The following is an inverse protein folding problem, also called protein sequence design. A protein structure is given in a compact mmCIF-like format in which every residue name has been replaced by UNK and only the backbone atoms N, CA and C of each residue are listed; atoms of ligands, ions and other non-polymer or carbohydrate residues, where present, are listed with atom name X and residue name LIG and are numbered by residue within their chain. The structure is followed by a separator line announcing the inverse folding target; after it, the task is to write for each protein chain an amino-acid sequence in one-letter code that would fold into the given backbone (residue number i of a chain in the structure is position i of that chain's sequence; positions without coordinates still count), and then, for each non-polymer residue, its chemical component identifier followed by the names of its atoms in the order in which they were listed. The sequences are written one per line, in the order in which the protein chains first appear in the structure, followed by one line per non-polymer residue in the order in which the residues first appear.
data_IF_744623192446
#
_entry.id   IF_744623192446
#
_cell.length_a   1.000
_cell.length_b   1.000
_cell.length_c   1.000
_cell.angle_alpha   90.00
_cell.angle_beta   90.00
_cell.angle_gamma   90.00
#
_symmetry.space_group_name_H-M   'P 1'
#
loop_
_entity.id
_entity.type
_entity.pdbx_description
1 polymer ?
#
# COMPACT_ATOMS: atom_id res chain seq x y z
N UNK A 1 -18.74 -27.35 -1.54
CA UNK A 1 -18.09 -25.64 -1.35
C UNK A 1 -18.68 -25.28 0.57
N UNK A 2 -17.69 -25.09 0.96
CA UNK A 2 -17.92 -25.10 2.58
C UNK A 2 -18.46 -23.40 2.91
N UNK A 3 -19.40 -23.93 3.66
CA UNK A 3 -20.35 -22.89 3.86
C UNK A 3 -19.90 -21.12 4.16
N UNK A 4 -20.47 -20.35 4.25
CA UNK A 4 -19.52 -19.39 4.73
C UNK A 4 -20.37 -19.16 6.15
N UNK A 5 -19.02 -18.26 6.85
CA UNK A 5 -18.90 -18.52 8.64
C UNK A 5 -20.49 -17.78 8.48
N UNK A 6 -21.21 -18.44 9.76
CA UNK A 6 -22.17 -17.42 10.37
C UNK A 6 -22.07 -16.50 11.36
N UNK A 7 -22.75 -15.79 12.42
CA UNK A 7 -22.23 -14.77 13.59
C UNK A 7 -22.48 -15.94 14.54
N UNK A 8 -23.59 -17.01 14.51
CA UNK A 8 -23.37 -17.41 15.95
C UNK A 8 -22.37 -18.86 15.50
N UNK A 9 -21.93 -19.02 14.03
CA UNK A 9 -20.08 -19.78 14.15
C UNK A 9 -19.24 -18.95 14.84
N UNK A 10 -18.78 -18.01 14.27
CA UNK A 10 -17.87 -17.28 15.33
C UNK A 10 -17.78 -17.05 16.20
N UNK A 11 -19.00 -16.64 17.06
CA UNK A 11 -19.62 -16.76 18.82
C UNK A 11 -19.21 -17.84 19.55
N UNK A 12 -19.44 -19.11 18.06
CA UNK A 12 -18.93 -20.38 19.04
C UNK A 12 -17.87 -20.71 19.25
N UNK A 13 -16.62 -20.30 17.65
CA UNK A 13 -15.56 -20.46 18.27
C UNK A 13 -14.47 -20.02 19.58
N UNK A 14 -14.86 -18.40 19.22
CA UNK A 14 -14.80 -17.65 20.75
C UNK A 14 -14.90 -18.44 21.74
N UNK A 15 -16.70 -18.75 21.76
CA UNK A 15 -16.61 -19.60 23.38
C UNK A 15 -16.01 -20.57 23.30
N UNK A 16 -15.53 -21.62 22.67
CA UNK A 16 -14.62 -22.68 22.83
C UNK A 16 -13.11 -22.57 23.21
N UNK A 17 -12.82 -21.58 22.58
CA UNK A 17 -11.06 -21.13 22.90
C UNK A 17 -11.51 -20.57 23.55
N UNK A 18 -10.19 -20.42 24.55
CA UNK A 18 -10.35 -19.35 26.20
C UNK A 18 -9.45 -18.28 25.47
N UNK A 19 -8.32 -18.58 24.37
CA UNK A 19 -7.60 -17.77 24.41
C UNK A 19 -7.83 -17.26 22.73
N UNK A 20 -8.62 -16.82 21.93
CA UNK A 20 -8.65 -16.79 20.74
C UNK A 20 -7.88 -15.59 19.99
N UNK A 21 -7.36 -14.86 20.90
CA UNK A 21 -6.25 -13.66 20.40
C UNK A 21 -5.11 -13.88 20.20
N UNK A 22 -4.36 -15.32 20.83
CA UNK A 22 -2.89 -15.35 21.19
C UNK A 22 -2.02 -14.25 21.79
N UNK A 23 -2.76 -13.38 22.62
CA UNK A 23 -1.95 -12.45 23.63
C UNK A 23 -1.87 -11.17 23.00
N UNK A 24 -2.68 -11.13 21.89
CA UNK A 24 -3.14 -9.97 21.14
C UNK A 24 -4.08 -9.21 21.98
N UNK A 25 -4.10 -7.65 22.17
CA UNK A 25 -5.30 -6.85 22.98
C UNK A 25 -6.01 -6.64 22.11
N UNK A 26 -6.02 -6.95 20.93
CA UNK A 26 -7.38 -6.16 19.83
C UNK A 26 -6.87 -6.63 18.02
N UNK A 27 -7.55 -7.33 17.88
CA UNK A 27 -7.38 -8.16 15.77
C UNK A 27 -8.63 -7.28 15.30
N UNK A 28 -8.16 -6.25 14.54
CA UNK A 28 -8.95 -5.91 13.34
C UNK A 28 -8.54 -6.65 11.90
N UNK A 29 -10.24 -7.43 11.35
CA UNK A 29 -10.09 -8.24 10.26
C UNK A 29 -10.97 -8.02 9.45
N UNK A 30 -10.32 -7.76 8.01
CA UNK A 30 -10.62 -7.42 7.45
C UNK A 30 -10.73 -7.90 6.14
N UNK A 31 -11.69 -8.01 4.90
CA UNK A 31 -11.74 -8.87 3.95
C UNK A 31 -10.94 -7.84 3.29
N UNK A 32 -10.20 -8.81 1.75
CA UNK A 32 -9.30 -7.97 1.12
C UNK A 32 -10.22 -7.16 0.05
N UNK A 33 -11.57 -7.55 -0.38
CA UNK A 33 -12.77 -6.78 -1.46
C UNK A 33 -13.09 -5.26 -0.68
N UNK A 34 -13.19 -5.40 0.55
CA UNK A 34 -13.34 -4.68 1.19
C UNK A 34 -12.16 -3.65 1.30
N UNK A 35 -11.08 -4.15 1.61
CA UNK A 35 -10.12 -2.80 2.08
C UNK A 35 -9.64 -2.23 0.65
N UNK A 36 -10.12 -2.93 -0.97
CA UNK A 36 -9.73 -2.51 -2.33
C UNK A 36 -10.96 -1.66 -2.27
N UNK A 37 -11.86 -1.25 -1.68
CA UNK A 37 -13.03 -0.86 -1.98
C UNK A 37 -12.76 0.50 -1.05
N UNK A 38 -12.48 0.71 0.01
CA UNK A 38 -11.79 1.56 1.15
C UNK A 38 -11.04 2.68 -0.25
N UNK A 39 -9.60 1.38 -0.46
CA UNK A 39 -8.54 2.15 -1.03
C UNK A 39 -8.92 3.08 -2.22
N UNK A 40 -9.91 2.12 -2.90
CA UNK A 40 -10.42 3.07 -4.20
C UNK A 40 -10.87 4.30 -4.38
N UNK A 41 -12.01 4.17 -2.95
CA UNK A 41 -12.38 6.09 -2.50
C UNK A 41 -11.87 6.79 -2.04
N UNK A 42 -10.53 6.07 -0.74
CA UNK A 42 -9.34 7.37 -0.92
C UNK A 42 -8.77 7.87 -2.13
N UNK A 43 -8.42 6.67 -3.15
CA UNK A 43 -7.69 7.30 -4.67
C UNK A 43 -8.11 8.31 -4.92
N UNK A 44 -9.99 7.70 -5.40
CA UNK A 44 -11.06 8.91 -6.13
C UNK A 44 -10.73 10.40 -5.39
N UNK A 45 -10.87 10.31 -3.45
CA UNK A 45 -10.85 11.43 -3.04
C UNK A 45 -9.61 12.15 -3.19
N UNK A 46 -8.65 11.79 -3.31
CA UNK A 46 -7.26 12.20 -3.44
C UNK A 46 -6.74 12.61 -4.38
N UNK A 47 -7.27 12.57 -5.55
CA UNK A 47 -6.55 12.27 -6.78
C UNK A 47 -7.81 12.87 -8.01
N UNK A 48 -9.06 13.22 -7.46
CA UNK A 48 -10.33 13.11 -8.44
C UNK A 48 -10.22 12.07 -9.63
N UNK A 49 -9.78 10.94 -9.46
CA UNK A 49 -9.82 10.09 -9.89
C UNK A 49 -8.86 9.74 -11.29
N UNK A 50 -7.75 10.58 -11.10
CA UNK A 50 -6.66 10.91 -12.02
C UNK A 50 -5.60 10.97 -11.21
N UNK A 51 -4.27 10.21 -11.52
CA UNK A 51 -3.31 10.17 -10.76
C UNK A 51 -1.89 10.39 -11.93
N UNK A 52 -1.53 11.69 -12.41
CA UNK A 52 -0.76 11.86 -13.36
C UNK A 52 0.48 11.79 -13.08
N UNK A 53 2.10 10.66 -13.65
CA UNK A 53 3.13 10.91 -13.41
C UNK A 53 4.15 11.18 -14.59
N UNK A 54 4.62 12.30 -14.34
CA UNK A 54 5.16 12.84 -15.48
C UNK A 54 6.89 13.47 -14.96
N UNK A 55 7.58 12.73 -16.05
CA UNK A 55 9.21 12.18 -15.63
C UNK A 55 10.04 12.20 -16.88
N UNK A 56 11.42 13.17 -16.40
CA UNK A 56 12.46 13.22 -17.76
C UNK A 56 12.93 11.99 -17.45
N UNK A 57 13.86 11.58 -18.43
CA UNK A 57 15.27 10.62 -18.38
C UNK A 57 15.84 11.16 -19.40
N UNK A 58 17.05 11.35 -18.73
CA UNK A 58 18.67 11.64 -19.20
C UNK A 58 19.55 10.61 -19.31
N UNK A 59 19.47 10.01 -20.45
CA UNK A 59 20.24 8.76 -20.88
C UNK A 59 21.74 9.58 -20.53
N UNK A 60 22.66 8.30 -20.79
CA UNK A 60 24.10 8.79 -20.32
C UNK A 60 24.83 9.26 -22.08
N UNK A 61 25.82 10.16 -21.72
CA UNK A 61 26.47 10.40 -22.97
C UNK A 61 26.66 9.36 -23.93
N UNK A 62 26.56 9.90 -25.06
CA UNK A 62 27.08 9.20 -26.15
C UNK A 62 27.77 10.00 -26.68
N UNK A 63 29.29 9.19 -27.54
CA UNK A 63 29.92 10.33 -28.75
C UNK A 63 29.44 9.42 -30.31
N UNK A 64 29.36 10.46 -30.95
CA UNK A 64 28.96 10.27 -32.70
C UNK A 64 30.30 11.17 -33.51
N UNK A 65 30.88 10.66 -34.36
CA UNK A 65 31.61 11.66 -35.31
C UNK A 65 31.19 12.92 -35.45
N UNK A 66 29.55 13.46 -35.47
CA UNK A 66 29.39 14.29 -35.09
C UNK A 66 29.47 15.69 -33.99
N UNK A 67 29.85 14.92 -32.68
CA UNK A 67 29.74 15.29 -31.29
C UNK A 67 29.46 14.56 -30.56
N UNK A 68 29.32 15.08 -28.87
CA UNK A 68 28.52 14.15 -28.15
C UNK A 68 27.04 14.43 -27.58
N UNK A 69 26.40 13.38 -27.46
CA UNK A 69 24.67 13.78 -27.23
C UNK A 69 24.66 12.89 -25.93
N UNK A 70 23.41 12.94 -25.66
CA UNK A 70 22.17 12.49 -24.89
C UNK A 70 21.01 12.29 -25.37
N UNK A 71 20.69 11.19 -24.79
CA UNK A 71 19.02 10.48 -25.49
C UNK A 71 18.40 11.09 -24.40
N UNK A 72 17.65 11.63 -24.17
CA UNK A 72 16.18 12.64 -23.73
C UNK A 72 15.17 11.99 -23.80
N UNK A 73 14.38 11.49 -22.77
CA UNK A 73 13.05 10.84 -23.05
C UNK A 73 12.15 11.09 -21.81
N UNK A 74 11.28 12.00 -22.48
CA UNK A 74 10.14 12.36 -21.75
C UNK A 74 8.85 11.36 -21.47
N UNK A 75 7.98 11.43 -20.75
CA UNK A 75 6.91 10.23 -20.47
C UNK A 75 5.93 10.72 -19.46
N UNK A 76 4.29 11.08 -19.55
CA UNK A 76 3.66 10.98 -19.01
C UNK A 76 2.70 9.62 -18.98
N UNK A 77 2.25 9.59 -17.76
CA UNK A 77 1.21 8.66 -17.49
C UNK A 77 0.30 8.85 -16.60
N UNK A 78 -0.80 8.49 -16.95
CA UNK A 78 -2.52 8.89 -16.28
C UNK A 78 -2.52 7.46 -15.68
N UNK A 79 -2.74 7.12 -14.32
CA UNK A 79 -2.85 5.99 -13.56
C UNK A 79 -4.07 5.76 -13.45
N UNK A 80 -4.82 4.48 -13.40
CA UNK A 80 -6.38 4.12 -12.96
C UNK A 80 -6.13 4.02 -11.44
N UNK A 81 -7.26 3.65 -11.15
CA UNK A 81 -7.48 3.23 -9.02
C UNK A 81 -6.54 2.26 -9.10
N UNK A 82 -6.11 2.06 -8.10
CA UNK A 82 -5.12 0.55 -7.53
C UNK A 82 -6.26 -0.67 -7.15
N UNK A 83 -5.40 -1.56 -7.43
CA UNK A 83 -5.77 -2.78 -6.97
C UNK A 83 -5.34 -3.85 -6.40
N UNK A 84 -5.41 -4.21 -5.00
CA UNK A 84 -4.69 -4.96 -3.90
C UNK A 84 -5.03 -6.09 -3.99
N UNK A 85 -3.61 -7.83 -4.11
CA UNK A 85 -3.97 -8.55 -3.67
C UNK A 85 -3.12 -8.70 -2.91
N UNK A 86 -3.22 -9.59 -1.66
CA UNK A 86 -2.55 -9.84 -0.43
C UNK A 86 -2.40 -11.27 -0.78
N UNK A 87 -1.13 -11.61 -0.07
CA UNK A 87 -0.37 -13.26 -0.63
C UNK A 87 -0.35 -13.48 0.87
N UNK A 88 -0.85 -14.45 1.69
CA UNK A 88 -0.76 -14.87 3.27
C UNK A 88 0.38 -16.00 3.10
N UNK A 89 0.98 -16.59 2.45
CA UNK A 89 2.19 -17.37 2.76
C UNK A 89 3.24 -16.98 2.34
N UNK A 90 3.45 -15.28 1.91
CA UNK A 90 4.17 -14.18 1.86
C UNK A 90 4.04 -12.88 3.09
N UNK A 91 3.34 -12.80 3.37
CA UNK A 91 2.79 -11.83 3.67
C UNK A 91 3.34 -10.53 3.25
N UNK A 92 2.80 -10.43 2.11
CA UNK A 92 2.65 -9.47 0.88
C UNK A 92 1.59 -8.72 0.20
N UNK A 93 1.75 -7.85 -0.24
CA UNK A 93 1.03 -6.56 -0.69
C UNK A 93 1.53 -6.54 -2.36
N UNK A 94 0.58 -6.87 -3.00
CA UNK A 94 0.29 -6.91 -4.26
C UNK A 94 -0.52 -5.38 -5.04
N UNK A 95 0.53 -4.23 -5.37
CA UNK A 95 0.05 -2.91 -6.13
C UNK A 95 -0.54 -3.24 -6.92
N UNK A 96 -1.25 -2.99 -8.10
CA UNK A 96 -1.48 -2.90 -9.55
C UNK A 96 -2.09 -1.64 -9.97
N UNK A 97 -1.95 -0.87 -10.83
CA UNK A 97 -2.10 0.39 -11.38
C UNK A 97 -2.43 0.16 -13.10
N UNK A 98 -3.55 0.80 -13.76
CA UNK A 98 -3.33 0.16 -14.86
C UNK A 98 -2.86 1.86 -15.58
N UNK A 99 -2.14 2.00 -16.63
CA UNK A 99 -1.30 3.08 -17.19
C UNK A 99 -2.95 3.17 -18.22
N UNK A 100 -4.13 4.09 -18.10
CA UNK A 100 -5.42 4.34 -18.82
C UNK A 100 -5.20 5.27 -20.06
N UNK A 101 -3.91 5.94 -20.19
CA UNK A 101 -3.22 6.70 -20.91
C UNK A 101 -2.13 7.24 -20.35
N UNK A 102 -1.26 7.79 -21.36
CA UNK A 102 0.23 8.22 -21.18
C UNK A 102 0.75 8.39 -22.93
N UNK A 103 1.62 9.30 -22.64
CA UNK A 103 2.36 9.79 -23.85
C UNK A 103 4.12 9.74 -23.63
N UNK A 104 4.54 10.08 -24.81
CA UNK A 104 6.35 9.92 -24.51
C UNK A 104 6.88 10.47 -25.39
N UNK A 105 7.80 11.22 -25.44
CA UNK A 105 8.47 11.59 -26.64
C UNK A 105 9.94 11.46 -26.55
N UNK A 106 10.98 11.26 -27.56
CA UNK A 106 12.44 11.17 -27.20
C UNK A 106 13.23 12.32 -28.07
N UNK A 107 14.43 12.67 -27.49
CA UNK A 107 15.04 13.60 -28.09
C UNK A 107 16.48 13.44 -28.39
N UNK A 108 17.50 14.47 -28.57
CA UNK A 108 18.36 14.24 -28.87
C UNK A 108 19.23 15.72 -28.12
N UNK A 109 19.98 15.84 -26.79
CA UNK A 109 20.48 17.08 -26.40
C UNK A 109 22.02 16.79 -26.69
N UNK A 110 22.48 17.95 -28.00
CA UNK A 110 24.09 18.45 -27.83
C UNK A 110 24.80 18.67 -26.58
N UNK A 111 25.57 18.00 -26.39
CA UNK A 111 26.40 18.31 -25.00
C UNK A 111 28.11 18.81 -25.15
N UNK A 112 28.57 19.66 -24.30
CA UNK A 112 29.98 19.83 -25.00
C UNK A 112 30.58 18.89 -24.63
N UNK A 113 31.96 18.42 -25.63
CA UNK A 113 33.15 18.01 -25.52
C UNK A 113 33.72 17.90 -23.66
N UNK A 114 33.77 18.53 -23.23
CA UNK A 114 34.26 19.15 -21.49
C UNK A 114 32.82 18.54 -20.63
N UNK A 115 31.79 17.95 -20.71
CA UNK A 115 30.90 17.78 -20.24
C UNK A 115 31.02 16.00 -19.35
N UNK A 116 31.29 16.43 -18.23
CA UNK A 116 31.66 15.05 -17.62
C UNK A 116 30.46 14.35 -16.36
N UNK A 117 29.52 14.77 -16.50
CA UNK A 117 28.53 14.36 -15.53
C UNK A 117 27.99 12.68 -15.92
N UNK A 118 27.75 11.80 -15.06
CA UNK A 118 27.09 10.61 -15.34
C UNK A 118 25.54 10.39 -16.09
N UNK A 119 24.84 11.54 -16.11
CA UNK A 119 23.91 11.95 -16.44
C UNK A 119 23.37 13.66 -17.08
N UNK A 120 23.02 13.92 -18.17
CA UNK A 120 23.24 15.05 -19.01
C UNK A 120 22.20 16.45 -18.52
N UNK A 121 21.62 15.70 -17.37
CA UNK A 121 20.88 16.72 -16.07
C UNK A 121 19.62 17.91 -16.65
N UNK A 122 19.11 17.06 -17.49
CA UNK A 122 17.83 17.34 -18.05
C UNK A 122 16.43 17.78 -17.46
N UNK A 123 15.64 18.85 -18.02
CA UNK A 123 14.61 18.67 -17.26
C UNK A 123 13.50 18.15 -18.26
N UNK A 124 12.06 18.44 -17.75
CA UNK A 124 11.02 18.47 -18.80
C UNK A 124 10.91 19.57 -19.22
N UNK A 125 10.42 19.51 -20.84
CA UNK A 125 10.61 20.43 -21.51
C UNK A 125 11.99 21.18 -21.56
N UNK A 126 13.26 20.44 -22.09
CA UNK A 126 14.30 21.01 -21.90
C UNK A 126 14.41 22.07 -23.03
N UNK A 127 14.59 22.85 -22.96
CA UNK A 127 14.94 23.46 -24.41
C UNK A 127 15.79 23.57 -25.28
N UNK A 128 16.82 22.75 -24.45
CA UNK A 128 18.37 22.23 -25.39
C UNK A 128 17.92 20.93 -25.81
N UNK A 129 16.96 20.31 -25.81
CA UNK A 129 16.90 19.26 -26.35
C UNK A 129 16.15 19.20 -27.36
N UNK A 130 16.57 18.69 -28.35
CA UNK A 130 15.77 18.51 -30.33
C UNK A 130 14.92 17.09 -30.26
N UNK A 131 13.22 18.04 -29.96
CA UNK A 131 12.55 16.88 -29.46
C UNK A 131 12.04 16.29 -30.48
N UNK A 132 11.84 14.81 -30.74
CA UNK A 132 10.97 13.84 -31.46
C UNK A 132 9.97 14.02 -31.74
N UNK A 133 8.81 13.93 -32.17
CA UNK A 133 6.92 13.74 -32.05
C UNK A 133 6.38 13.22 -30.76
N UNK A 134 5.70 13.65 -30.57
CA UNK A 134 4.82 12.89 -29.46
C UNK A 134 4.25 11.86 -29.62
N UNK A 135 4.34 10.29 -28.83
CA UNK A 135 3.83 9.22 -28.94
C UNK A 135 3.16 8.91 -27.90
N UNK A 136 1.55 8.13 -28.21
CA UNK A 136 0.89 7.28 -27.32
C UNK A 136 0.99 6.60 -26.93
N UNK A 137 0.77 6.05 -25.58
CA UNK A 137 1.13 4.94 -24.92
C UNK A 137 -0.35 3.80 -25.22
N UNK A 138 0.52 3.18 -25.89
CA UNK A 138 -0.47 1.64 -26.07
C UNK A 138 -1.45 1.23 -25.04
N UNK A 139 -2.18 1.54 -24.63
CA UNK A 139 -3.34 1.36 -23.57
C UNK A 139 -3.82 0.10 -23.86
N UNK A 140 -3.73 -0.78 -25.31
CA UNK A 140 -4.46 -2.07 -25.85
C UNK A 140 -3.47 -3.04 -25.15
N UNK A 141 -2.14 -2.91 -25.11
CA UNK A 141 -1.51 -3.83 -24.04
C UNK A 141 -2.01 -4.03 -22.97
N UNK A 142 -2.39 -3.35 -22.31
CA UNK A 142 -2.97 -3.31 -21.05
C UNK A 142 -1.36 -2.79 -20.00
N UNK A 143 -0.65 -2.12 -19.80
CA UNK A 143 0.14 -1.04 -19.57
C UNK A 143 0.14 -1.09 -17.90
N UNK A 144 0.79 -1.67 -16.69
CA UNK A 144 0.34 -1.45 -15.74
C UNK A 144 1.87 -1.16 -14.78
N UNK A 145 1.64 -0.38 -13.50
CA UNK A 145 2.64 0.04 -12.58
C UNK A 145 2.49 -1.25 -11.55
N UNK A 146 3.45 -2.45 -11.23
CA UNK A 146 2.71 -3.13 -10.05
C UNK A 146 4.16 -2.71 -8.89
N UNK A 147 3.71 -2.72 -7.73
CA UNK A 147 4.50 -2.75 -6.60
C UNK A 147 4.07 -4.24 -5.44
N UNK A 148 5.27 -4.84 -5.12
CA UNK A 148 4.80 -5.72 -3.95
C UNK A 148 6.00 -5.10 -2.86
N UNK A 149 4.75 -5.00 -1.92
CA UNK A 149 5.54 -4.05 -0.39
C UNK A 149 5.21 -5.62 0.50
N UNK A 150 6.32 -5.76 1.19
CA UNK A 150 6.64 -6.89 2.42
C UNK A 150 5.95 -6.02 3.77
N UNK A 151 4.52 -7.00 3.73
CA UNK A 151 3.68 -6.43 5.00
C UNK A 151 4.78 -6.86 6.40
N UNK A 152 5.14 -7.54 6.75
CA UNK A 152 6.14 -8.07 7.54
C UNK A 152 7.65 -6.62 7.96
N UNK A 153 7.52 -5.73 6.99
CA UNK A 153 8.27 -4.53 7.56
C UNK A 153 7.77 -3.07 7.61
N UNK A 154 6.84 -3.45 7.78
CA UNK A 154 5.80 -2.49 7.98
C UNK A 154 5.65 -2.63 9.95
N UNK A 155 6.35 -3.06 10.28
CA UNK A 155 6.12 -2.77 11.81
C UNK A 155 5.82 -1.47 11.56
N UNK A 156 4.77 -0.72 11.83
CA UNK A 156 3.83 0.68 11.76
C UNK A 156 3.97 1.11 13.55
N UNK A 157 4.82 2.18 13.42
CA UNK A 157 4.68 3.23 14.60
C UNK A 157 3.53 3.26 14.20
N UNK A 158 2.71 3.25 15.06
CA UNK A 158 1.31 4.09 14.72
C UNK A 158 1.13 5.68 15.44
N UNK A 159 1.17 6.46 14.25
CA UNK A 159 1.14 8.03 14.59
C UNK A 159 0.96 8.70 16.15
N UNK A 160 1.47 8.69 16.32
CA UNK A 160 0.92 9.24 18.22
C UNK A 160 0.14 10.29 18.06
N UNK A 161 0.41 11.05 16.91
CA UNK A 161 -0.71 12.42 16.75
C UNK A 161 -2.22 12.01 15.95
N UNK A 162 -1.69 11.53 14.93
CA UNK A 162 -3.04 10.99 13.97
C UNK A 162 -3.88 9.67 14.04
N UNK A 163 -2.83 8.81 15.09
CA UNK A 163 -3.50 7.34 15.26
C UNK A 163 -3.52 6.42 14.01
N UNK A 164 -3.23 6.92 12.77
CA UNK A 164 -3.48 6.13 11.97
C UNK A 164 -2.10 5.34 11.64
N UNK A 165 -3.03 4.41 10.19
CA UNK A 165 -2.00 3.24 9.94
C UNK A 165 -1.94 3.92 8.80
N UNK A 166 -0.48 3.73 7.87
CA UNK A 166 -0.30 3.66 6.68
C UNK A 166 0.17 2.46 5.81
N UNK A 167 -0.41 2.28 4.59
CA UNK A 167 0.74 1.23 4.14
C UNK A 167 1.63 2.36 2.98
N UNK A 168 2.83 2.20 3.14
CA UNK A 168 3.89 3.10 2.28
C UNK A 168 4.49 2.35 1.59
N UNK A 169 3.97 2.76 -0.14
CA UNK A 169 4.08 2.06 -1.30
C UNK A 169 5.81 2.08 -1.65
N UNK A 170 6.07 3.27 -0.82
CA UNK A 170 7.43 3.83 -1.49
C UNK A 170 8.91 2.73 -1.25
N UNK A 171 8.94 1.94 0.19
CA UNK A 171 9.20 0.51 0.10
C UNK A 171 8.73 -0.21 -0.79
N UNK A 172 8.15 -0.49 -1.31
CA UNK A 172 7.75 -1.67 -2.33
C UNK A 172 8.87 -2.15 -3.75
N UNK A 173 9.08 -2.79 -4.31
CA UNK A 173 10.03 -3.23 -5.60
C UNK A 173 8.77 -2.78 -6.67
N UNK A 174 9.26 -2.11 -7.60
CA UNK A 174 8.53 -1.76 -8.45
C UNK A 174 8.66 -2.12 -9.50
N UNK A 175 7.83 -2.90 -10.73
CA UNK A 175 7.87 -3.03 -12.39
C UNK A 175 6.83 -1.95 -12.73
N UNK A 176 7.34 -2.00 -13.92
CA UNK A 176 6.99 -1.17 -15.00
C UNK A 176 6.29 -2.31 -16.16
N UNK A 177 5.31 -2.72 -16.40
CA UNK A 177 4.80 -4.14 -17.44
C UNK A 177 3.96 -3.35 -18.39
N UNK A 178 4.47 -3.92 -20.09
CA UNK A 178 3.89 -3.54 -21.45
C UNK A 178 4.43 -2.25 -21.74
N UNK A 179 5.25 -1.64 -21.22
CA UNK A 179 5.60 -0.04 -21.37
C UNK A 179 7.34 -0.26 -21.88
N UNK A 180 7.61 -0.20 -23.10
CA UNK A 180 8.92 0.21 -23.76
C UNK A 180 9.11 2.12 -24.07
N UNK A 181 10.10 2.55 -23.36
CA UNK A 181 10.87 3.96 -23.83
C UNK A 181 12.00 4.08 -24.41
N UNK A 182 11.63 4.80 -25.46
CA UNK A 182 13.30 4.77 -26.42
C UNK A 182 14.55 5.38 -25.31
N UNK A 183 15.37 4.46 -25.10
CA UNK A 183 16.79 4.93 -24.20
C UNK A 183 16.47 4.69 -22.99
N UNK A 184 15.60 3.98 -22.37
CA UNK A 184 15.47 3.81 -20.93
C UNK A 184 15.03 2.50 -21.04
N UNK A 185 15.75 1.76 -19.93
CA UNK A 185 15.49 0.54 -19.62
C UNK A 185 14.64 -0.16 -18.96
N UNK A 186 13.56 -0.99 -18.57
CA UNK A 186 12.98 -1.57 -18.08
C UNK A 186 12.90 -1.21 -16.13
N UNK A 187 14.19 -1.61 -15.42
CA UNK A 187 15.18 -0.82 -14.61
C UNK A 187 14.85 0.58 -13.75
N UNK A 188 15.36 1.22 -15.26
CA UNK A 188 15.70 2.34 -15.40
C UNK A 188 14.17 3.30 -14.89
N UNK A 189 13.16 2.95 -15.57
CA UNK A 189 11.54 3.06 -15.50
C UNK A 189 11.17 2.95 -14.24
N UNK A 190 11.35 1.69 -13.76
CA UNK A 190 10.96 1.40 -12.65
C UNK A 190 11.06 2.13 -11.51
N UNK A 191 13.03 2.56 -11.08
CA UNK A 191 13.86 3.19 -10.47
C UNK A 191 12.84 5.29 -9.97
N UNK A 192 12.64 5.40 -11.47
CA UNK A 192 12.23 6.53 -11.58
C UNK A 192 11.08 6.40 -10.71
N UNK A 193 9.86 5.48 -11.22
CA UNK A 193 8.35 5.60 -10.45
C UNK A 193 8.84 4.74 -9.48
N UNK A 194 9.27 4.29 -8.72
CA UNK A 194 9.82 4.50 -7.35
C UNK A 194 9.76 5.43 -6.74
N UNK A 195 11.07 6.45 -7.33
CA UNK A 195 11.59 7.58 -6.83
C UNK A 195 10.44 8.95 -7.02
N UNK A 196 9.27 8.68 -7.81
CA UNK A 196 8.27 9.74 -7.62
C UNK A 196 7.10 9.12 -6.79
N UNK A 197 6.73 7.84 -6.55
CA UNK A 197 5.88 8.07 -5.20
C UNK A 197 6.40 7.79 -4.01
N UNK A 198 7.52 7.65 -4.08
CA UNK A 198 8.63 8.38 -2.49
C UNK A 198 8.15 10.05 -2.31
N UNK A 199 8.29 10.66 -3.84
CA UNK A 199 8.18 12.03 -3.52
C UNK A 199 7.02 12.55 -3.08
N UNK A 200 6.20 11.80 -3.40
CA UNK A 200 4.74 12.28 -3.51
C UNK A 200 3.89 11.51 -2.39
N UNK A 201 4.38 10.93 -1.93
CA UNK A 201 3.66 10.77 -0.42
C UNK A 201 2.28 9.69 -0.82
N UNK A 202 2.33 8.98 -1.82
CA UNK A 202 1.06 8.28 -2.34
C UNK A 202 1.10 7.05 -1.19
N UNK A 203 0.64 7.44 0.02
CA UNK A 203 0.34 6.35 1.20
C UNK A 203 -1.10 6.36 1.42
N UNK A 204 -1.66 4.78 1.48
CA UNK A 204 -3.17 4.60 1.94
C UNK A 204 -3.41 3.91 3.76
N UNK A 205 -4.00 5.06 4.06
CA UNK A 205 -4.56 4.77 5.26
C UNK A 205 -5.30 3.21 5.35
N UNK A 206 -5.28 2.32 6.08
CA UNK A 206 -5.53 0.91 6.21
C UNK A 206 -6.44 1.34 7.40
N UNK A 207 -6.35 2.10 8.46
CA UNK A 207 -6.98 2.65 9.74
C UNK A 207 -6.90 3.75 10.45
N UNK A 208 -8.06 4.25 11.07
CA UNK A 208 -7.63 4.75 11.89
C UNK A 208 -8.12 4.44 13.72
N UNK A 209 -7.09 4.34 14.43
CA UNK A 209 -7.35 3.66 15.70
C UNK A 209 -7.25 4.87 17.08
N UNK A 210 -8.42 5.62 16.47
CA UNK A 210 -8.53 6.56 17.40
C UNK A 210 -9.33 6.14 18.07
N UNK A 211 -9.23 5.87 19.74
CA UNK A 211 -10.23 5.43 20.56
C UNK A 211 -10.16 6.56 21.89
N UNK A 212 -10.16 8.14 21.28
CA UNK A 212 -10.06 9.17 21.72
C UNK A 212 -11.51 9.91 21.67
N UNK A 213 -12.33 8.86 22.36
CA UNK A 213 -13.68 9.63 22.72
C UNK A 213 -13.87 10.80 23.29
N UNK A 214 -12.84 11.59 24.08
CA UNK A 214 -12.61 12.49 25.22
C UNK A 214 -12.46 12.13 26.69
N UNK A 215 -12.78 10.68 26.52
CA UNK A 215 -12.12 10.02 27.75
C UNK A 215 -10.83 9.41 27.57
N UNK A 216 -9.91 9.79 27.50
CA UNK A 216 -8.68 8.90 27.54
C UNK A 216 -8.43 7.99 28.64
N UNK A 217 -9.25 6.60 27.71
CA UNK A 217 -8.54 5.37 28.77
C UNK A 217 -7.20 5.07 27.58
N UNK A 218 -5.97 5.12 28.69
CA UNK A 218 -4.44 4.57 27.81
C UNK A 218 -4.51 3.26 27.89
N UNK A 219 -5.24 2.76 28.77
CA UNK A 219 -5.32 1.07 28.31
C UNK A 219 -5.94 0.76 26.93
N UNK A 220 -6.60 1.85 26.28
CA UNK A 220 -6.82 1.69 24.77
C UNK A 220 -5.65 1.69 23.89
N UNK A 221 -5.35 3.15 24.40
CA UNK A 221 -4.21 3.58 23.73
C UNK A 221 -3.37 2.56 22.35
N UNK A 222 -3.84 2.71 21.45
CA UNK A 222 -2.84 1.25 20.51
C UNK A 222 -1.00 2.03 20.76
N UNK A 223 0.03 0.65 21.46
CA UNK A 223 0.89 1.13 20.83
C UNK A 223 2.18 0.64 20.19
N UNK A 224 1.58 -0.38 19.38
CA UNK A 224 2.43 -1.44 18.04
C UNK A 224 0.71 -2.15 17.49
N UNK A 225 1.58 -2.40 16.08
CA UNK A 225 0.37 -3.05 15.25
C UNK A 225 1.51 -3.83 14.53
N UNK A 226 0.82 -5.28 13.94
CA UNK A 226 1.46 -6.20 12.73
C UNK A 226 0.53 -6.48 11.99
N UNK A 227 0.91 -6.12 10.62
CA UNK A 227 -0.15 -6.90 9.53
C UNK A 227 0.26 -8.31 9.62
N UNK A 228 -1.06 -9.30 9.52
CA UNK A 228 -1.05 -10.99 9.28
C UNK A 228 -1.82 -11.01 8.01
N UNK A 229 -1.80 -11.84 6.82
CA UNK A 229 -2.47 -12.09 5.79
C UNK A 229 -2.91 -13.75 6.14
N UNK A 230 -4.51 -13.67 6.08
CA UNK A 230 -4.72 -15.16 6.52
C UNK A 230 -5.47 -15.78 4.83
N UNK A 231 -5.91 -16.92 4.84
CA UNK A 231 -6.47 -17.50 3.86
C UNK A 231 -7.49 -18.17 4.44
N UNK A 232 -9.05 -18.01 4.35
CA UNK A 232 -9.83 -19.04 5.42
C UNK A 232 -10.21 -19.98 4.90
N UNK A 233 -11.23 -20.96 5.68
CA UNK A 233 -11.20 -22.63 4.90
C UNK A 233 -12.14 -22.03 3.93
N UNK A 234 -12.97 -21.11 3.88
CA UNK A 234 -14.27 -20.97 3.15
C UNK A 234 -13.43 -19.93 1.73
N UNK A 235 -12.32 -19.62 1.64
CA UNK A 235 -11.44 -18.75 0.62
C UNK A 235 -11.21 -17.72 0.40
N UNK A 236 -11.73 -17.14 1.12
CA UNK A 236 -11.58 -15.30 1.48
C UNK A 236 -10.08 -15.27 2.01
N UNK A 237 -9.58 -13.90 1.70
CA UNK A 237 -8.78 -13.39 1.95
C UNK A 237 -8.80 -12.34 3.37
N UNK A 238 -8.28 -12.52 4.02
CA UNK A 238 -8.69 -11.28 5.11
C UNK A 238 -6.98 -11.15 6.09
N UNK A 239 -7.06 -9.77 5.78
CA UNK A 239 -6.33 -8.93 5.91
C UNK A 239 -6.49 -8.36 7.47
N UNK A 240 -5.28 -9.13 8.81
CA UNK A 240 -5.90 -8.62 10.10
C UNK A 240 -4.85 -7.69 10.48
N UNK A 241 -4.91 -7.04 11.41
CA UNK A 241 -4.32 -6.03 11.95
C UNK A 241 -4.15 -6.39 13.65
N UNK A 242 -3.21 -6.80 13.96
CA UNK A 242 -2.74 -7.43 14.54
C UNK A 242 -2.57 -6.29 16.14
N UNK A 243 -3.27 -5.69 17.45
CA UNK A 243 -2.80 -4.63 17.99
C UNK A 243 -2.45 -4.82 19.59
N UNK A 244 -1.44 -4.23 19.69
CA UNK A 244 -1.03 -4.18 21.19
C UNK A 244 -1.49 -2.90 21.78
N UNK A 245 -1.89 -2.42 23.02
CA UNK A 245 -2.37 -1.45 23.71
C UNK A 245 -1.48 -1.32 24.68
N UNK A 246 -0.74 -1.63 25.67
CA UNK A 246 -0.20 -1.39 26.90
C UNK A 246 1.48 -1.97 26.57
N UNK A 247 2.09 -2.42 25.04
CA UNK A 247 2.92 -2.79 25.38
C UNK A 247 3.52 -3.92 25.83
N UNK A 248 2.74 -4.63 25.65
CA UNK A 248 3.16 -6.33 26.15
C UNK A 248 2.95 -7.10 24.99
N UNK A 249 4.36 -7.36 23.97
CA UNK A 249 3.99 -8.05 22.86
C UNK A 249 3.90 -9.32 23.26
N UNK A 250 2.55 -9.48 22.25
CA UNK A 250 2.09 -10.76 21.97
C UNK A 250 2.72 -11.45 20.68
N UNK A 251 2.90 -12.72 20.89
CA UNK A 251 3.10 -13.52 20.03
C UNK A 251 2.50 -14.68 19.38
N UNK A 252 2.60 -14.76 17.95
CA UNK A 252 1.73 -15.79 17.53
C UNK A 252 0.82 -15.67 16.68
N UNK A 253 -0.06 -15.93 15.94
CA UNK A 253 -1.29 -15.95 15.04
C UNK A 253 -2.79 -16.16 15.97
N UNK A 254 -3.60 -15.51 15.83
CA UNK A 254 -5.22 -15.44 16.44
C UNK A 254 -5.57 -17.02 16.04
N UNK A 255 -6.08 -17.95 16.64
CA UNK A 255 -6.70 -18.86 16.54
C UNK A 255 -8.01 -19.37 15.88
N UNK A 256 -8.42 -18.07 15.42
CA UNK A 256 -10.10 -17.96 15.14
C UNK A 256 -10.12 -18.25 13.40
N UNK A 257 -10.32 -19.38 13.03
CA UNK A 257 -10.11 -19.57 11.53
C UNK A 257 -11.02 -18.86 10.34
N UNK A 258 -12.18 -18.22 11.17
CA UNK A 258 -13.29 -18.02 10.49
C UNK A 258 -13.74 -16.79 11.09
N UNK A 259 -12.89 -15.41 10.87
CA UNK A 259 -12.83 -14.39 11.90
C UNK A 259 -14.04 -13.36 11.62
N UNK A 260 -14.96 -13.59 10.20
CA UNK A 260 -15.81 -12.76 9.73
C UNK A 260 -16.95 -13.31 9.42
N UNK A 261 -17.75 -13.15 10.07
CA UNK A 261 -19.25 -13.94 9.77
C UNK A 261 -19.78 -12.92 8.12
N UNK A 262 -19.03 -13.60 7.28
CA UNK A 262 -19.65 -13.22 5.79
C UNK A 262 -20.76 -13.78 5.35
N UNK A 263 -21.58 -14.66 5.70
CA UNK A 263 -22.79 -15.68 5.40
C UNK A 263 -23.73 -14.30 6.47
N UNK A 264 -23.66 -13.29 7.30
CA UNK A 264 -24.12 -12.59 7.95
C UNK A 264 -24.00 -11.30 6.96
N UNK A 265 -23.30 -11.07 6.57
CA UNK A 265 -23.25 -10.18 5.21
C UNK A 265 -22.10 -8.82 5.85
N UNK A 266 -21.51 -9.60 6.93
CA UNK A 266 -20.27 -8.71 7.36
C UNK A 266 -18.89 -8.99 6.44
N UNK A 267 -17.96 -7.40 6.22
CA UNK A 267 -16.93 -7.49 5.65
C UNK A 267 -15.54 -7.43 6.46
N UNK A 268 -16.28 -6.91 7.46
CA UNK A 268 -14.97 -6.39 8.99
C UNK A 268 -15.06 -7.37 10.29
N UNK A 269 -14.50 -7.79 11.18
CA UNK A 269 -14.34 -7.74 12.39
C UNK A 269 -13.60 -7.00 13.63
N UNK A 270 -13.88 -6.35 14.55
CA UNK A 270 -12.99 -6.30 15.47
C UNK A 270 -13.37 -7.25 16.68
N UNK A 271 -12.22 -7.68 17.12
CA UNK A 271 -11.66 -9.13 18.51
C UNK A 271 -11.55 -7.92 19.39
N UNK A 272 -11.56 -8.29 20.73
CA UNK A 272 -11.07 -7.42 21.54
C UNK A 272 -10.63 -8.23 22.68
N UNK A 273 -9.57 -8.05 23.65
CA UNK A 273 -9.50 -9.51 24.75
C UNK A 273 -10.23 -9.29 25.65
N UNK A 274 -10.55 -10.32 26.12
CA UNK A 274 -11.20 -10.36 27.39
C UNK A 274 -10.38 -9.38 28.80
N UNK A 275 -9.00 -10.08 28.98
CA UNK A 275 -8.31 -8.81 29.33
C UNK A 275 -8.83 -7.35 29.60
N UNK A 276 -8.92 -6.90 28.22
CA UNK A 276 -8.88 -5.72 28.22
C UNK A 276 -10.59 -4.89 28.56
N UNK A 277 -11.38 -5.97 28.19
CA UNK A 277 -12.68 -5.62 28.22
C UNK A 277 -12.98 -5.47 30.09
N UNK A 278 -12.08 -6.74 30.50
CA UNK A 278 -12.57 -7.03 32.09
C UNK A 278 -11.97 -5.87 32.76
N UNK A 279 -10.74 -5.67 32.64
CA UNK A 279 -9.55 -4.83 33.48
C UNK A 279 -9.65 -3.34 33.41
N UNK A 280 -9.91 -3.39 32.01
CA UNK A 280 -10.18 -1.84 31.75
C UNK A 280 -10.91 -1.19 31.12
N UNK A 281 -12.07 -1.46 30.64
CA UNK A 281 -13.56 -0.58 30.62
C UNK A 281 -14.57 -1.43 32.31
N UNK A 282 -14.06 -2.49 32.20
CA UNK A 282 -15.75 -2.86 32.95
C UNK A 282 -15.13 -2.45 34.03
N UNK A 283 -13.64 -3.37 35.08
CA UNK A 283 -13.53 -2.69 35.89
C UNK A 283 -13.02 -0.92 36.74
N UNK A 284 -12.72 -0.89 35.78
CA UNK A 284 -12.65 0.98 35.59
C UNK A 284 -13.79 1.54 35.41
N UNK A 285 -14.63 0.92 35.10
CA UNK A 285 -16.23 1.84 34.97
C UNK A 285 -16.61 1.64 36.59
N UNK A 286 -16.31 0.01 37.07
CA UNK A 286 -17.25 -0.14 38.40
C UNK A 286 -16.92 0.83 39.47
N UNK A 287 -15.36 1.07 39.52
CA UNK A 287 -14.43 1.79 40.45
C UNK A 287 -14.78 3.13 40.53
N UNK A 288 -15.33 3.92 39.12
CA UNK A 288 -15.50 5.04 38.94
C UNK A 288 -17.17 5.53 39.34
N UNK A 289 -17.75 4.45 39.48
CA UNK A 289 -19.41 4.42 39.79
C UNK A 289 -19.58 4.16 41.32
N UNK A 290 -18.25 3.72 42.30
CA UNK A 290 -18.32 4.13 43.31
C UNK A 290 -18.41 3.95 44.16
#
# INVERSE_FOLDING_TARGET
MADSPTLTYLLNQMYQDKEVLNGWDAVLNVLESAINQFFQAQYQAKTSGQMTIAQVFCGPRLTSPHGAYCVVTQFSFTLGPPSFVFTGSSNTVTVTQAIVSGSTRSGSMDVDAGFQPASCGCVPNDPRVTWGPVQSIDVGSNPTITAIVQLTSVTGLINPTTHTIVLDFATGAFTVNNVTLQGVTSQQLSDQIKSWFATNDMTYQVASLDFSDGSSNPALTPTQFQFNVIQTNSGNIIVQLLITTNGSPAAGIPIVLEPIPTASGYTCSLMISSRIVFSNILCAGFNAAG
#
